data_IF_372169990269
#
_entry.id   IF_372169990269
#
_cell.length_a   1.000
_cell.length_b   1.000
_cell.length_c   1.000
_cell.angle_alpha   90.00
_cell.angle_beta   90.00
_cell.angle_gamma   90.00
#
_symmetry.space_group_name_H-M   'P 1'
#
loop_
_entity.id
_entity.type
_entity.pdbx_description
1 polymer ?
#
# COMPACT_ATOMS: atom_id res chain seq x y z
N UNK A 1 -19.41 3.41 -10.83
CA UNK A 1 -19.10 4.70 -11.24
C UNK A 1 -20.16 5.98 -11.93
N UNK A 2 -20.62 7.02 -11.56
CA UNK A 2 -21.43 8.02 -12.35
C UNK A 2 -20.80 8.42 -13.16
N UNK A 3 -21.19 9.02 -14.38
CA UNK A 3 -20.44 9.42 -15.49
C UNK A 3 -21.37 11.18 -15.25
N UNK A 4 -20.04 12.21 -15.10
CA UNK A 4 -19.98 13.46 -15.26
C UNK A 4 -21.02 13.79 -15.83
N UNK A 5 -21.26 13.71 -17.35
CA UNK A 5 -21.65 14.32 -18.42
C UNK A 5 -23.19 13.74 -18.60
N UNK A 6 -23.23 12.62 -18.47
CA UNK A 6 -24.71 11.83 -18.46
C UNK A 6 -25.31 11.06 -17.53
N UNK A 7 -24.96 11.42 -16.03
CA UNK A 7 -25.46 10.68 -14.98
C UNK A 7 -25.74 9.38 -15.04
N UNK A 8 -25.68 8.27 -15.60
CA UNK A 8 -25.46 6.90 -15.84
C UNK A 8 -24.43 6.10 -14.68
N UNK A 9 -24.60 5.64 -14.17
CA UNK A 9 -24.10 4.62 -13.54
C UNK A 9 -23.24 3.40 -14.55
N UNK A 10 -21.54 3.55 -14.89
CA UNK A 10 -21.10 2.56 -15.37
C UNK A 10 -20.33 1.66 -14.49
N UNK A 11 -19.39 0.40 -15.41
CA UNK A 11 -18.54 -0.20 -14.69
C UNK A 11 -17.54 -0.01 -15.31
N UNK A 12 -16.30 -0.52 -15.07
CA UNK A 12 -14.95 -0.71 -15.08
C UNK A 12 -13.65 0.43 -15.19
N UNK A 13 -13.14 1.19 -15.60
CA UNK A 13 -12.44 2.32 -15.84
C UNK A 13 -13.07 3.89 -16.71
N UNK A 14 -13.10 4.18 -16.10
CA UNK A 14 -13.65 5.80 -16.72
C UNK A 14 -12.53 6.42 -17.66
N UNK A 15 -13.20 6.83 -18.80
CA UNK A 15 -12.47 7.44 -19.52
C UNK A 15 -11.80 9.06 -18.95
N UNK A 16 -10.79 9.87 -18.44
CA UNK A 16 -10.43 11.24 -18.62
C UNK A 16 -10.17 11.72 -19.56
N UNK A 17 -11.46 12.93 -19.76
CA UNK A 17 -11.12 13.91 -20.46
C UNK A 17 -11.30 15.34 -20.61
N UNK A 18 -10.82 16.33 -20.98
CA UNK A 18 -10.65 17.75 -20.62
C UNK A 18 -11.69 17.90 -21.43
N UNK A 19 -12.67 19.19 -21.02
CA UNK A 19 -13.69 19.84 -21.29
C UNK A 19 -13.61 21.32 -20.95
N UNK A 20 -13.28 22.34 -21.21
CA UNK A 20 -13.18 23.60 -21.14
C UNK A 20 -12.48 23.94 -19.59
N UNK A 21 -11.05 23.24 -19.78
CA UNK A 21 -10.06 22.75 -18.95
C UNK A 21 -10.65 22.54 -17.16
N UNK A 22 -11.43 21.76 -17.69
CA UNK A 22 -12.25 20.80 -16.40
C UNK A 22 -11.95 19.37 -16.79
N UNK A 23 -11.05 18.91 -16.06
CA UNK A 23 -10.59 17.07 -15.95
C UNK A 23 -11.74 16.55 -15.21
N UNK A 24 -12.64 15.67 -16.48
CA UNK A 24 -14.19 14.81 -16.05
C UNK A 24 -13.74 12.99 -16.51
N UNK A 25 -14.71 12.36 -15.47
CA UNK A 25 -14.05 11.18 -15.52
C UNK A 25 -15.86 10.59 -16.15
N UNK A 26 -15.26 10.19 -17.60
CA UNK A 26 -17.10 9.90 -18.30
C UNK A 26 -16.77 8.53 -18.57
N UNK A 27 -18.40 7.69 -18.97
CA UNK A 27 -18.52 6.79 -19.44
C UNK A 27 -17.69 6.67 -20.97
N UNK A 28 -17.47 5.51 -21.38
CA UNK A 28 -16.77 5.18 -23.19
C UNK A 28 -17.58 5.95 -24.18
N UNK A 29 -19.01 6.18 -23.50
CA UNK A 29 -19.99 7.11 -24.46
C UNK A 29 -19.47 8.15 -24.82
N UNK A 30 -19.32 8.80 -23.52
CA UNK A 30 -19.29 10.36 -23.68
C UNK A 30 -18.20 10.85 -23.69
N UNK A 31 -16.85 10.06 -24.04
CA UNK A 31 -15.50 10.61 -24.06
C UNK A 31 -15.43 11.41 -25.32
N UNK A 32 -16.21 10.92 -26.31
CA UNK A 32 -16.43 11.77 -27.40
C UNK A 32 -16.25 13.55 -27.67
N UNK A 33 -17.06 13.98 -26.12
CA UNK A 33 -17.42 14.99 -26.06
C UNK A 33 -16.33 16.03 -25.67
N UNK A 34 -15.27 15.38 -25.13
CA UNK A 34 -13.90 16.00 -24.77
C UNK A 34 -12.43 15.53 -25.41
N UNK A 35 -11.11 16.20 -25.28
CA UNK A 35 -10.30 15.78 -25.38
C UNK A 35 -9.41 14.49 -24.36
N UNK A 36 -9.34 13.74 -25.22
CA UNK A 36 -8.60 12.94 -24.04
C UNK A 36 -7.35 12.84 -23.55
N UNK A 37 -7.19 12.97 -22.33
CA UNK A 37 -6.10 13.45 -21.35
C UNK A 37 -4.79 12.11 -22.24
N UNK A 38 -4.24 12.38 -23.10
CA UNK A 38 -2.91 11.25 -22.98
C UNK A 38 -1.89 11.32 -21.99
N UNK A 39 -2.74 9.95 -21.03
CA UNK A 39 -1.41 9.89 -19.84
C UNK A 39 -0.40 9.70 -20.89
N UNK A 40 0.65 10.21 -20.83
CA UNK A 40 2.09 9.66 -21.58
C UNK A 40 2.70 8.97 -20.07
N UNK A 41 2.40 8.16 -20.46
CA UNK A 41 3.17 6.85 -19.73
C UNK A 41 4.26 6.75 -19.27
N UNK A 42 4.99 8.30 -18.95
CA UNK A 42 6.13 8.05 -18.31
C UNK A 42 6.60 6.86 -17.98
N UNK A 43 7.79 6.29 -19.46
CA UNK A 43 8.51 4.90 -19.09
C UNK A 43 9.04 4.98 -17.93
N UNK A 44 8.04 4.22 -17.19
CA UNK A 44 8.91 4.10 -15.55
C UNK A 44 10.30 3.55 -16.13
N UNK A 45 11.49 4.20 -16.23
CA UNK A 45 12.59 4.12 -16.22
C UNK A 45 12.79 2.49 -15.32
N UNK A 46 12.82 1.59 -16.08
CA UNK A 46 13.20 0.02 -15.61
C UNK A 46 14.32 0.54 -14.70
N UNK A 47 14.55 1.06 -13.41
CA UNK A 47 15.34 0.78 -12.84
C UNK A 47 16.15 -0.44 -12.15
N UNK A 48 16.85 -1.22 -12.25
CA UNK A 48 17.56 -2.53 -12.23
C UNK A 48 16.74 -2.55 -10.65
N UNK A 49 15.82 -3.27 -10.41
CA UNK A 49 14.87 -3.80 -9.39
C UNK A 49 16.42 -4.14 -8.30
N UNK A 50 16.57 -3.33 -7.45
CA UNK A 50 17.16 -4.02 -6.05
C UNK A 50 17.16 -5.28 -5.63
N UNK A 51 17.79 -6.76 -6.00
CA UNK A 51 17.48 -8.01 -6.08
C UNK A 51 17.34 -7.46 -3.78
N UNK A 52 15.94 -7.96 -3.77
CA UNK A 52 15.28 -7.86 -2.20
C UNK A 52 16.90 -9.27 -1.55
N UNK A 53 17.81 -9.00 -1.07
CA UNK A 53 18.71 -9.79 -0.07
C UNK A 53 17.41 -10.50 0.96
N UNK A 54 17.42 -11.77 0.66
CA UNK A 54 16.29 -12.28 1.82
C UNK A 54 17.31 -12.36 2.86
N UNK A 55 17.01 -11.96 4.12
CA UNK A 55 17.34 -11.57 5.46
C UNK A 55 17.09 -12.91 5.95
N UNK A 56 18.32 -13.65 5.97
CA UNK A 56 18.17 -15.12 6.99
C UNK A 56 16.85 -15.45 7.75
N UNK A 57 16.10 -16.20 7.79
CA UNK A 57 15.05 -16.71 8.99
C UNK A 57 15.26 -16.04 10.06
N UNK A 58 14.68 -15.89 11.01
CA UNK A 58 14.97 -15.33 12.29
C UNK A 58 15.68 -16.79 12.75
N UNK A 59 16.50 -17.07 12.77
CA UNK A 59 17.27 -18.37 13.93
C UNK A 59 16.71 -18.49 15.21
N UNK A 60 15.97 -19.78 15.62
CA UNK A 60 16.05 -20.03 17.16
C UNK A 60 15.03 -19.00 18.21
N UNK A 61 14.16 -19.25 17.79
CA UNK A 61 13.43 -18.47 19.21
C UNK A 61 13.97 -18.75 20.75
N UNK A 62 14.48 -18.23 20.88
CA UNK A 62 14.96 -18.24 22.61
C UNK A 62 13.98 -18.78 23.56
N UNK A 63 14.24 -20.32 23.83
CA UNK A 63 13.28 -20.98 24.85
C UNK A 63 13.84 -20.36 26.01
N UNK A 64 12.56 -19.22 26.59
CA UNK A 64 12.83 -18.52 28.04
C UNK A 64 12.20 -19.74 28.59
N UNK A 65 12.99 -20.01 30.04
CA UNK A 65 12.45 -20.74 31.29
C UNK A 65 12.09 -19.47 32.07
N UNK A 66 11.05 -20.26 32.59
CA UNK A 66 9.97 -19.60 33.48
C UNK A 66 10.20 -19.90 34.96
N UNK A 67 11.05 -19.47 35.76
CA UNK A 67 12.30 -19.72 37.15
C UNK A 67 10.86 -19.51 37.88
N UNK A 68 9.95 -20.31 38.07
CA UNK A 68 9.06 -20.63 39.56
C UNK A 68 10.14 -19.80 40.86
N UNK A 69 8.99 -19.18 41.91
CA UNK A 69 9.78 -18.66 43.37
C UNK A 69 11.32 -17.05 42.77
N UNK A 70 11.19 -16.87 41.67
CA UNK A 70 12.08 -15.21 41.75
C UNK A 70 11.99 -14.55 42.82
N UNK A 71 10.70 -14.35 42.77
CA UNK A 71 10.99 -13.33 43.76
C UNK A 71 11.72 -13.94 45.29
N UNK A 72 11.58 -14.65 45.78
CA UNK A 72 12.42 -15.68 47.10
C UNK A 72 13.83 -15.67 46.86
N UNK A 73 14.35 -15.58 45.57
CA UNK A 73 15.99 -15.61 45.03
C UNK A 73 15.97 -14.60 45.30
N UNK A 74 15.25 -13.36 44.55
CA UNK A 74 15.90 -11.83 44.81
C UNK A 74 15.40 -11.77 46.18
N UNK A 75 14.92 -11.70 47.01
CA UNK A 75 15.00 -11.41 48.77
C UNK A 75 16.20 -12.21 49.26
N UNK A 76 16.51 -13.22 49.05
CA UNK A 76 17.80 -14.17 49.99
C UNK A 76 18.55 -13.04 49.52
N UNK A 77 18.98 -12.68 48.05
CA UNK A 77 20.49 -12.46 47.74
C UNK A 77 20.30 -10.95 48.33
N UNK A 78 19.40 -10.10 48.61
CA UNK A 78 18.99 -8.94 48.86
C UNK A 78 19.79 -8.88 50.91
N UNK A 79 18.80 -9.68 51.50
CA UNK A 79 19.01 -10.05 52.59
C UNK A 79 20.35 -10.76 52.96
N UNK A 80 20.82 -10.96 52.67
CA UNK A 80 22.19 -12.07 52.82
C UNK A 80 23.37 -10.90 52.38
N UNK A 81 23.46 -9.54 51.82
CA UNK A 81 24.56 -8.42 51.89
C UNK A 81 25.22 -8.14 52.74
#
# INVERSE_FOLDING_TARGET
MICEICGKEFGGRGTEIIIDGAQLTVCPNCAKFGTRVEIHKEERKLYPKKKKVKMPAKSDKEKFIIVPDYSKIIKNARENR
#
